data_IF_890721893079
#
_entry.id   IF_890721893079
#
_cell.length_a   1.000
_cell.length_b   1.000
_cell.length_c   1.000
_cell.angle_alpha   90.00
_cell.angle_beta   90.00
_cell.angle_gamma   90.00
#
_symmetry.space_group_name_H-M   'P 1'
#
loop_
_entity.id
_entity.type
_entity.pdbx_description
1 polymer ?
#
# COMPACT_ATOMS: atom_id res chain seq x y z
N UNK A 1 -19.05 -22.05 -14.92
CA UNK A 1 -17.49 -22.28 -15.28
C UNK A 1 -16.96 -23.28 -14.62
N UNK A 2 -16.31 -24.55 -15.02
CA UNK A 2 -15.78 -25.87 -14.11
C UNK A 2 -14.25 -24.83 -13.71
N UNK A 3 -13.74 -25.14 -12.60
CA UNK A 3 -12.22 -24.79 -12.11
C UNK A 3 -11.27 -26.14 -12.81
N UNK A 4 -10.70 -25.48 -13.56
CA UNK A 4 -9.05 -26.36 -14.04
C UNK A 4 -8.50 -26.81 -13.03
N UNK A 5 -8.62 -28.23 -12.59
CA UNK A 5 -7.42 -28.79 -11.57
C UNK A 5 -6.00 -27.89 -11.80
N UNK A 6 -5.66 -27.52 -10.90
CA UNK A 6 -4.42 -27.39 -10.67
C UNK A 6 -3.08 -28.59 -11.22
N UNK A 7 -2.39 -28.16 -12.53
CA UNK A 7 -1.34 -29.15 -12.82
C UNK A 7 -0.74 -29.55 -11.29
N UNK A 8 -0.33 -31.23 -11.28
CA UNK A 8 0.45 -32.00 -10.48
C UNK A 8 1.86 -31.35 -10.07
N UNK A 9 2.27 -30.49 -10.66
CA UNK A 9 3.51 -30.00 -9.82
C UNK A 9 3.24 -28.78 -8.77
N UNK A 10 1.52 -28.00 -8.78
CA UNK A 10 1.52 -27.31 -7.96
C UNK A 10 1.10 -27.57 -6.41
N UNK A 11 0.36 -29.02 -7.00
CA UNK A 11 0.09 -29.91 -5.85
C UNK A 11 1.15 -30.68 -4.41
N UNK A 12 2.57 -30.34 -5.29
CA UNK A 12 4.14 -30.75 -4.67
C UNK A 12 4.36 -29.37 -3.88
N UNK A 13 3.95 -28.14 -4.86
CA UNK A 13 4.56 -27.24 -4.17
C UNK A 13 3.67 -27.26 -2.87
N UNK A 14 2.71 -26.53 -3.09
CA UNK A 14 1.73 -26.81 -2.03
C UNK A 14 2.10 -27.74 -0.72
N UNK A 15 2.50 -29.02 -0.76
CA UNK A 15 2.64 -30.09 0.28
C UNK A 15 4.20 -29.43 1.38
N UNK A 16 5.20 -29.16 -0.06
CA UNK A 16 6.37 -28.83 0.28
C UNK A 16 6.73 -27.58 1.50
N UNK A 17 5.29 -26.42 1.09
CA UNK A 17 4.90 -25.34 2.17
C UNK A 17 4.49 -25.65 3.29
N UNK A 18 3.34 -26.56 3.07
CA UNK A 18 3.13 -27.40 4.27
C UNK A 18 3.29 -28.13 5.66
N UNK A 19 4.80 -29.01 4.61
CA UNK A 19 5.94 -29.42 5.48
C UNK A 19 6.29 -28.42 6.78
N UNK A 20 7.29 -27.12 5.89
CA UNK A 20 7.74 -26.33 6.28
C UNK A 20 7.12 -25.67 7.54
N UNK A 21 6.07 -25.43 7.18
CA UNK A 21 5.27 -24.51 8.37
C UNK A 21 5.20 -25.83 9.63
N UNK A 22 5.22 -26.63 9.82
CA UNK A 22 4.99 -28.05 10.85
C UNK A 22 6.24 -27.72 11.99
N UNK A 23 7.63 -27.14 11.68
CA UNK A 23 8.98 -27.18 12.30
C UNK A 23 8.58 -25.47 12.80
N UNK A 24 7.99 -25.74 14.34
CA UNK A 24 7.82 -24.45 15.03
C UNK A 24 8.69 -23.38 15.00
N UNK A 25 8.28 -22.50 14.17
CA UNK A 25 9.22 -21.08 13.71
C UNK A 25 9.53 -20.67 15.34
N UNK A 26 10.52 -19.73 15.81
CA UNK A 26 11.22 -19.87 16.40
C UNK A 26 10.00 -18.26 17.17
N UNK A 27 9.12 -18.17 18.30
CA UNK A 27 7.71 -17.27 18.95
C UNK A 27 8.27 -16.27 18.24
N UNK A 28 7.54 -15.80 17.03
CA UNK A 28 8.18 -14.37 17.08
C UNK A 28 7.49 -13.20 17.80
N UNK A 29 8.66 -12.46 18.86
CA UNK A 29 7.79 -11.95 19.69
C UNK A 29 6.67 -11.00 19.64
N UNK A 30 5.81 -10.55 19.99
CA UNK A 30 4.51 -10.11 19.55
C UNK A 30 5.17 -8.61 18.97
N UNK A 31 4.45 -8.29 17.51
CA UNK A 31 5.22 -7.03 17.41
C UNK A 31 4.54 -5.94 18.48
N UNK A 32 6.03 -4.94 18.49
CA UNK A 32 5.12 -3.71 19.25
C UNK A 32 4.23 -3.09 18.77
N UNK A 33 3.10 -3.52 20.06
CA UNK A 33 1.10 -3.34 19.88
C UNK A 33 1.65 -1.81 19.21
N UNK A 34 0.77 -2.55 17.61
CA UNK A 34 0.79 -0.80 16.74
C UNK A 34 0.56 0.95 17.71
N UNK A 35 1.76 1.56 17.50
CA UNK A 35 1.25 2.09 18.13
C UNK A 35 0.19 2.74 17.80
N UNK A 36 -1.57 3.03 18.25
CA UNK A 36 -2.45 3.60 17.84
C UNK A 36 -2.29 4.85 16.73
N UNK A 37 -2.23 5.25 15.42
CA UNK A 37 -2.09 6.26 14.71
C UNK A 37 -3.45 7.16 15.14
N UNK A 38 -3.09 7.54 16.65
CA UNK A 38 -4.18 8.38 16.80
C UNK A 38 -3.34 9.42 16.19
N UNK A 39 -4.65 10.42 15.89
CA UNK A 39 -4.56 12.23 15.09
C UNK A 39 -3.26 12.33 16.20
N UNK A 40 -1.93 12.84 16.46
CA UNK A 40 -1.45 13.77 17.27
C UNK A 40 -1.58 15.37 16.62
N UNK A 41 -2.57 15.94 16.99
CA UNK A 41 -2.52 17.81 17.04
C UNK A 41 -1.31 17.88 17.51
N UNK A 42 -0.26 18.72 17.22
CA UNK A 42 0.63 19.47 17.46
C UNK A 42 0.38 20.81 18.24
N UNK A 43 -1.06 21.19 17.11
CA UNK A 43 -2.02 22.48 17.79
C UNK A 43 -3.34 22.13 17.12
N UNK A 44 -3.86 22.55 18.27
CA UNK A 44 -5.71 23.08 17.70
C UNK A 44 -5.93 24.66 18.02
N UNK A 45 -7.03 24.84 17.10
CA UNK A 45 -7.11 26.42 16.94
C UNK A 45 -8.75 26.28 16.51
N UNK A 46 -9.37 26.72 17.83
CA UNK A 46 -10.88 26.92 17.30
C UNK A 46 -11.28 28.01 17.06
N UNK A 47 -12.15 28.48 16.03
CA UNK A 47 -12.52 29.90 15.50
C UNK A 47 -13.81 29.56 15.42
N UNK A 48 -14.35 31.38 16.31
CA UNK A 48 -15.88 31.73 15.99
C UNK A 48 -15.48 32.97 15.15
N UNK A 49 -16.34 32.33 14.23
CA UNK A 49 -16.75 33.81 12.81
C UNK A 49 -15.58 34.05 12.16
N UNK A 50 -14.36 32.81 12.40
CA UNK A 50 -12.81 33.17 11.74
C UNK A 50 -11.77 34.03 12.57
N UNK A 51 -12.23 34.41 14.03
CA UNK A 51 -11.56 34.67 14.97
C UNK A 51 -11.58 33.53 16.38
N UNK A 52 -9.47 32.99 16.21
CA UNK A 52 -9.55 32.49 17.25
C UNK A 52 -10.11 32.96 18.84
N UNK A 53 -11.33 31.64 19.03
CA UNK A 53 -11.56 31.41 20.22
C UNK A 53 -10.67 30.91 21.40
N UNK A 54 -9.87 29.64 21.09
CA UNK A 54 -9.05 28.88 21.57
C UNK A 54 -7.55 28.29 21.06
N UNK A 55 -7.02 28.15 21.26
CA UNK A 55 -5.87 27.92 21.11
C UNK A 55 -5.02 26.90 21.85
N UNK A 56 -4.59 25.70 21.82
CA UNK A 56 -4.23 24.86 22.24
C UNK A 56 -2.38 24.48 21.88
N UNK A 57 -1.15 25.50 22.59
CA UNK A 57 0.20 25.36 21.90
C UNK A 57 0.50 23.98 22.50
N UNK A 58 1.22 23.39 22.25
CA UNK A 58 2.31 22.25 22.65
C UNK A 58 1.64 20.51 22.46
N UNK A 59 2.50 19.64 22.82
CA UNK A 59 2.52 18.09 22.90
C UNK A 59 0.99 17.91 23.77
N UNK A 60 0.21 17.19 22.56
CA UNK A 60 -0.91 16.69 22.94
C UNK A 60 -0.37 15.29 24.18
N UNK A 61 0.46 15.14 24.12
CA UNK A 61 0.95 13.56 25.22
C UNK A 61 1.04 14.47 26.07
N UNK A 62 1.44 15.29 26.69
CA UNK A 62 1.29 16.15 27.85
C UNK A 62 0.28 17.10 28.20
N UNK A 63 -0.50 17.50 27.85
CA UNK A 63 -1.59 18.55 28.07
C UNK A 63 -3.04 18.09 28.18
N UNK A 64 -3.48 16.99 27.91
CA UNK A 64 -4.61 16.40 28.65
C UNK A 64 -5.80 15.80 27.80
N UNK A 65 -5.24 15.77 26.61
CA UNK A 65 -6.19 15.17 25.61
C UNK A 65 -6.02 13.47 25.75
N UNK A 66 -7.03 12.98 25.99
CA UNK A 66 -7.14 11.25 26.08
C UNK A 66 -7.82 11.49 24.58
N UNK A 67 -7.00 10.62 23.89
CA UNK A 67 -7.13 9.75 23.02
C UNK A 67 -8.11 8.22 23.18
N UNK A 68 -9.37 8.12 23.10
CA UNK A 68 -10.27 7.15 23.78
C UNK A 68 -10.51 5.57 22.91
N UNK A 69 -9.96 5.73 21.49
CA UNK A 69 -9.62 4.89 20.83
C UNK A 69 -7.98 4.58 20.64
N UNK A 70 -7.62 3.17 20.79
CA UNK A 70 -6.56 2.60 20.74
C UNK A 70 -5.73 2.66 19.19
N UNK A 71 -7.42 2.21 18.46
CA UNK A 71 -6.64 1.35 17.36
C UNK A 71 -7.69 2.45 15.93
N UNK A 72 -7.21 3.04 14.98
CA UNK A 72 -8.06 3.68 14.08
C UNK A 72 -8.74 2.30 13.79
N UNK A 73 -9.98 2.75 13.61
CA UNK A 73 -10.82 1.92 12.26
C UNK A 73 -10.76 2.25 11.42
N UNK A 74 -10.12 2.06 10.40
CA UNK A 74 -10.00 1.64 8.89
C UNK A 74 -10.74 1.83 8.30
N UNK A 75 -12.23 1.27 8.95
CA UNK A 75 -13.21 1.30 7.86
C UNK A 75 -14.22 2.17 7.81
N UNK A 76 -14.54 2.62 9.35
CA UNK A 76 -15.49 3.53 9.58
C UNK A 76 -14.80 4.87 9.74
N UNK A 77 -13.25 4.88 9.26
CA UNK A 77 -12.36 6.21 9.15
C UNK A 77 -13.00 7.14 10.93
N UNK A 78 -13.56 6.50 11.83
CA UNK A 78 -13.60 7.90 13.01
C UNK A 78 -12.80 7.73 13.63
N UNK A 79 -12.51 9.38 14.08
CA UNK A 79 -11.86 9.50 15.20
C UNK A 79 -12.75 10.07 16.38
N UNK A 80 -12.21 9.84 17.48
CA UNK A 80 -12.95 10.64 19.01
C UNK A 80 -12.25 10.78 19.69
N UNK A 81 -12.53 11.58 20.49
CA UNK A 81 -11.14 12.00 21.63
C UNK A 81 -12.15 13.46 22.53
N UNK A 82 -11.66 13.35 23.68
CA UNK A 82 -11.66 14.48 24.47
C UNK A 82 -10.43 15.14 25.60
N UNK A 83 -10.72 16.46 25.52
CA UNK A 83 -9.03 16.95 26.16
C UNK A 83 -9.40 18.23 27.02
N UNK A 84 -8.57 18.80 27.40
CA UNK A 84 -8.47 20.03 27.83
C UNK A 84 -8.02 21.36 27.01
N UNK A 85 -8.67 22.04 26.59
CA UNK A 85 -7.75 23.70 26.05
C UNK A 85 -7.62 24.35 26.19
N UNK A 86 -6.55 25.48 26.13
CA UNK A 86 -6.16 26.14 26.72
C UNK A 86 -6.92 27.80 26.01
N UNK A 87 -7.88 28.26 26.57
CA UNK A 87 -8.54 29.69 25.92
C UNK A 87 -7.37 30.64 25.63
N UNK A 88 -7.51 31.66 24.86
CA UNK A 88 -6.76 32.42 24.45
C UNK A 88 -6.58 34.03 25.60
N UNK A 89 -7.10 33.60 26.71
CA UNK A 89 -7.05 34.43 27.99
C UNK A 89 -6.89 33.90 28.85
N UNK A 90 -5.90 32.36 28.82
CA UNK A 90 -5.89 31.67 29.88
C UNK A 90 -7.05 31.09 30.65
N UNK A 91 -8.20 30.74 30.22
CA UNK A 91 -9.25 29.65 30.79
C UNK A 91 -8.70 28.53 30.12
N UNK A 92 -9.67 27.35 30.38
CA UNK A 92 -9.11 25.89 30.22
C UNK A 92 -10.85 25.26 30.20
N UNK A 93 -10.85 24.79 28.31
CA UNK A 93 -12.17 24.67 28.09
C UNK A 93 -11.66 23.13 27.80
N UNK A 94 -12.89 22.16 27.91
CA UNK A 94 -13.49 21.20 27.76
C UNK A 94 -13.64 20.60 26.66
N UNK A 95 -12.83 19.88 25.75
CA UNK A 95 -13.01 19.28 24.28
C UNK A 95 -13.76 17.91 23.84
N UNK A 96 -14.37 17.85 22.99
CA UNK A 96 -15.19 16.16 22.53
C UNK A 96 -15.00 16.93 21.04
N UNK A 97 -14.73 15.29 20.71
CA UNK A 97 -15.07 15.15 19.13
C UNK A 97 -15.23 13.79 18.60
N UNK A 98 -16.15 13.64 17.54
CA UNK A 98 -16.24 12.47 16.89
C UNK A 98 -16.47 12.58 15.56
N UNK A 99 -15.55 12.38 14.77
CA UNK A 99 -15.24 12.83 13.34
C UNK A 99 -15.10 11.71 12.34
N UNK A 100 -15.78 11.80 11.30
CA UNK A 100 -15.14 10.29 10.33
C UNK A 100 -14.73 10.74 9.21
N UNK A 101 -13.54 10.37 9.08
CA UNK A 101 -12.89 10.82 7.89
C UNK A 101 -12.96 10.31 6.29
N UNK A 102 -13.77 10.80 5.80
CA UNK A 102 -14.36 10.87 4.16
C UNK A 102 -13.32 10.86 2.93
N UNK A 103 -13.36 10.84 1.46
CA UNK A 103 -12.62 11.37 0.37
C UNK A 103 -12.70 12.89 0.38
N UNK A 104 -13.84 13.09 0.63
CA UNK A 104 -14.39 14.44 0.68
C UNK A 104 -13.75 15.75 1.82
N UNK A 105 -13.17 14.67 2.93
CA UNK A 105 -12.33 15.76 4.33
C UNK A 105 -13.16 14.69 5.45
N UNK A 106 -13.56 15.70 6.33
CA UNK A 106 -13.83 14.99 7.90
C UNK A 106 -15.72 15.83 8.01
N UNK A 107 -16.48 14.54 8.61
CA UNK A 107 -17.77 14.92 8.61
C UNK A 107 -17.93 14.33 10.42
N UNK A 108 -18.31 15.33 11.14
CA UNK A 108 -18.47 14.55 12.38
C UNK A 108 -19.13 15.64 13.19
N UNK A 109 -18.95 15.64 14.70
CA UNK A 109 -19.59 16.27 15.72
C UNK A 109 -17.86 16.97 16.54
N UNK A 110 -18.15 18.26 16.61
CA UNK A 110 -17.00 18.60 17.56
C UNK A 110 -18.13 19.39 18.93
N UNK A 111 -17.70 19.50 20.15
CA UNK A 111 -17.75 19.98 21.10
C UNK A 111 -17.21 20.73 21.95
N UNK A 112 -17.30 22.14 22.48
CA UNK A 112 -16.63 22.78 23.46
C UNK A 112 -17.33 22.90 24.79
N UNK A 113 -16.74 22.87 25.70
CA UNK A 113 -17.49 23.57 26.98
C UNK A 113 -16.49 23.75 27.81
N UNK A 114 -16.41 25.09 27.98
CA UNK A 114 -15.97 25.65 29.07
C UNK A 114 -16.91 26.77 29.81
N UNK A 115 -16.23 27.06 31.55
CA UNK A 115 -17.23 27.89 32.39
C UNK A 115 -17.90 29.49 31.67
N UNK A 116 -19.03 29.23 31.29
CA UNK A 116 -19.99 29.74 30.60
C UNK A 116 -19.73 30.10 29.02
N UNK A 117 -19.51 29.28 28.45
CA UNK A 117 -19.93 29.16 26.92
C UNK A 117 -19.47 27.72 26.50
N UNK A 118 -20.47 27.25 25.66
CA UNK A 118 -21.00 26.20 24.98
C UNK A 118 -20.75 26.24 23.31
N UNK A 119 -19.51 25.54 22.80
CA UNK A 119 -19.88 25.82 21.40
C UNK A 119 -20.01 24.13 20.75
N UNK A 120 -21.16 23.39 20.11
CA UNK A 120 -21.63 22.75 19.52
C UNK A 120 -21.42 23.02 17.94
N UNK A 121 -20.81 21.83 17.40
CA UNK A 121 -20.82 22.22 15.78
C UNK A 121 -20.65 21.31 14.97
N UNK A 122 -22.25 20.56 13.92
CA UNK A 122 -21.80 19.75 13.08
C UNK A 122 -20.51 20.07 11.61
N UNK A 123 -19.32 19.42 11.53
CA UNK A 123 -18.38 19.49 10.92
C UNK A 123 -18.74 18.67 9.61
N UNK A 124 -19.07 19.89 8.31
CA UNK A 124 -19.23 19.52 6.89
C UNK A 124 -18.61 18.93 5.98
N UNK A 125 -17.08 19.88 6.26
CA UNK A 125 -16.55 19.86 5.39
C UNK A 125 -14.65 20.06 6.19
N UNK A 126 -13.68 19.82 5.45
CA UNK A 126 -12.48 19.97 5.67
C UNK A 126 -11.61 19.96 4.40
N UNK A 127 -10.78 20.71 4.38
CA UNK A 127 -9.73 20.45 4.16
C UNK A 127 -8.21 20.79 4.10
N UNK A 128 -7.42 19.24 3.69
CA UNK A 128 -6.04 19.08 4.59
C UNK A 128 -5.39 20.22 3.31
N UNK A 129 -4.24 20.73 3.90
CA UNK A 129 -3.25 21.68 3.30
C UNK A 129 -2.03 20.20 3.04
N UNK A 130 -1.54 19.92 1.83
CA UNK A 130 -0.09 18.82 2.04
C UNK A 130 1.07 19.06 1.85
N UNK A 131 0.84 20.65 2.43
CA UNK A 131 2.51 21.06 2.51
C UNK A 131 2.76 20.97 4.30
N UNK A 132 2.08 21.18 5.08
CA UNK A 132 2.33 21.39 6.38
C UNK A 132 1.63 20.35 7.46
N UNK A 133 0.43 19.23 6.52
CA UNK A 133 -0.63 18.78 7.22
C UNK A 133 -1.71 19.09 8.35
N UNK A 134 -1.89 20.38 8.19
CA UNK A 134 -2.66 21.39 8.51
C UNK A 134 -4.09 20.94 7.90
N UNK A 135 -5.15 20.51 8.71
CA UNK A 135 -6.52 20.14 8.17
C UNK A 135 -6.99 21.11 8.90
N UNK A 136 -8.22 22.44 8.48
CA UNK A 136 -8.83 23.18 8.72
C UNK A 136 -10.32 22.24 8.47
N UNK A 137 -11.12 22.81 9.12
CA UNK A 137 -12.77 22.28 8.82
C UNK A 137 -13.35 23.80 9.60
N UNK A 138 -14.39 23.99 8.66
CA UNK A 138 -15.29 24.86 9.10
C UNK A 138 -17.43 24.23 9.14
N UNK A 139 -17.86 24.48 10.20
CA UNK A 139 -18.89 24.43 9.57
C UNK A 139 -20.21 25.23 10.45
N UNK A 140 -21.48 25.31 10.17
CA UNK A 140 -22.11 25.96 11.26
C UNK A 140 -22.49 25.52 12.96
N UNK A 141 -21.98 25.97 13.93
CA UNK A 141 -22.24 25.53 15.20
C UNK A 141 -23.23 26.34 15.99
N UNK A 142 -23.83 26.08 17.23
CA UNK A 142 -24.45 26.60 18.00
C UNK A 142 -23.31 27.07 19.25
N UNK A 143 -23.30 28.04 19.22
CA UNK A 143 -22.69 28.81 20.46
C UNK A 143 -23.05 29.74 21.55
N UNK A 144 -23.27 29.21 22.53
CA UNK A 144 -24.05 29.27 24.12
C UNK A 144 -23.20 30.46 24.93
N UNK A 145 -22.81 32.07 24.92
CA UNK A 145 -22.19 32.65 25.74
C UNK A 145 -23.54 33.25 26.91
N UNK A 146 -22.82 34.01 27.81
CA UNK A 146 -24.08 33.97 28.87
C UNK A 146 -25.64 34.12 28.69
N UNK A 147 -25.61 32.89 28.34
CA UNK A 147 -27.71 32.63 28.90
C UNK A 147 -27.90 32.92 26.72
N UNK A 148 -27.04 33.24 26.23
CA UNK A 148 -27.71 33.59 25.18
C UNK A 148 -26.90 32.59 23.74
N UNK A 149 -27.82 31.94 23.21
CA UNK A 149 -27.56 30.89 22.07
C UNK A 149 -27.39 31.88 20.50
N UNK A 150 -26.60 31.44 19.67
CA UNK A 150 -26.43 32.08 18.05
C UNK A 150 -25.80 30.76 17.48
N UNK A 151 -26.28 31.13 16.05
CA UNK A 151 -25.56 30.13 15.31
C UNK A 151 -24.34 30.98 15.10
N UNK A 152 -23.38 30.17 15.01
CA UNK A 152 -22.57 30.90 14.20
C UNK A 152 -21.07 29.83 13.09
N UNK A 153 -20.31 30.39 12.32
CA UNK A 153 -19.41 29.55 11.51
C UNK A 153 -18.44 29.04 13.01
N UNK A 154 -18.12 27.73 12.69
CA UNK A 154 -16.84 27.25 13.92
C UNK A 154 -16.20 26.58 13.16
N UNK A 155 -14.89 27.08 12.93
CA UNK A 155 -13.87 26.58 12.24
C UNK A 155 -12.85 26.15 13.69
N UNK A 156 -12.46 24.79 12.87
CA UNK A 156 -11.53 23.86 13.79
C UNK A 156 -10.26 23.38 12.84
N UNK A 157 -8.85 23.35 13.44
CA UNK A 157 -7.60 23.84 12.77
C UNK A 157 -7.25 22.73 12.97
N UNK A 158 -6.52 21.75 12.92
CA UNK A 158 -5.63 20.95 13.51
C UNK A 158 -4.29 20.67 13.13
N UNK A 159 -3.31 20.83 13.59
CA UNK A 159 -2.26 20.32 12.86
C UNK A 159 -1.68 19.14 13.25
N UNK A 160 -2.01 18.10 11.85
CA UNK A 160 -1.76 16.32 12.08
C UNK A 160 -0.51 15.96 11.84
N UNK A 161 -0.16 15.93 12.91
CA UNK A 161 1.53 14.44 13.19
C UNK A 161 1.41 13.39 11.62
N UNK A 162 2.80 13.44 11.03
CA UNK A 162 2.71 12.17 10.50
C UNK A 162 3.17 11.17 11.06
N UNK A 163 2.50 9.86 10.68
CA UNK A 163 2.77 9.02 11.39
C UNK A 163 4.64 8.94 11.03
N UNK A 164 4.86 8.48 12.10
CA UNK A 164 6.63 8.09 12.81
C UNK A 164 6.83 7.30 11.12
N UNK A 165 8.32 7.08 10.94
CA UNK A 165 9.03 6.56 10.21
C UNK A 165 9.05 5.02 10.39
N UNK A 166 9.17 4.06 9.78
CA UNK A 166 9.28 2.19 10.39
C UNK A 166 7.52 1.38 10.19
N UNK A 167 7.59 0.80 10.79
CA UNK A 167 6.76 -0.56 10.31
C UNK A 167 4.87 -0.47 11.02
N UNK A 168 4.36 -0.25 10.28
CA UNK A 168 2.67 -0.03 10.84
C UNK A 168 2.08 -1.46 10.28
N UNK A 169 1.30 -1.51 10.88
CA UNK A 169 0.08 -2.80 10.79
C UNK A 169 -1.43 -2.09 10.65
N UNK A 170 -1.74 -2.50 9.10
CA UNK A 170 -2.86 -1.64 8.40
C UNK A 170 -3.76 -3.06 8.74
N UNK A 171 -4.91 -3.04 9.86
CA UNK A 171 -6.33 -3.82 9.99
C UNK A 171 -7.58 -3.47 9.13
N UNK A 172 -8.01 -3.65 8.34
CA UNK A 172 -9.48 -2.99 7.84
C UNK A 172 -10.64 -4.71 7.52
N UNK A 173 -11.40 -3.91 7.72
CA UNK A 173 -12.71 -5.32 7.37
C UNK A 173 -12.91 -4.88 5.82
N UNK A 174 -12.87 -5.52 4.80
CA UNK A 174 -12.95 -5.82 3.59
C UNK A 174 -14.40 -6.72 2.80
N UNK A 175 -15.61 -6.25 2.39
CA UNK A 175 -16.37 -7.20 1.96
C UNK A 175 -16.67 -8.74 3.46
N UNK A 176 -16.80 -7.71 4.52
CA UNK A 176 -16.97 -8.69 5.31
C UNK A 176 -15.52 -9.52 6.21
N UNK A 177 -14.33 -9.39 4.85
CA UNK A 177 -13.46 -10.60 5.63
C UNK A 177 -12.49 -9.23 6.73
N UNK A 178 -11.93 -9.80 7.86
CA UNK A 178 -10.73 -9.29 8.35
C UNK A 178 -9.50 -9.32 7.08
N UNK A 179 -8.65 -8.30 7.06
CA UNK A 179 -7.51 -7.75 6.05
C UNK A 179 -6.19 -6.68 6.50
N UNK A 180 -5.24 -7.35 6.22
CA UNK A 180 -4.12 -6.77 7.17
C UNK A 180 -3.08 -6.70 5.96
N UNK A 181 -2.67 -5.78 6.38
CA UNK A 181 -1.09 -5.50 5.42
C UNK A 181 0.02 -4.53 5.90
N UNK A 182 1.56 -5.11 6.00
CA UNK A 182 2.47 -4.25 6.51
C UNK A 182 2.84 -3.50 5.81
N UNK A 183 2.79 -1.96 6.20
CA UNK A 183 2.90 -0.91 6.22
C UNK A 183 4.62 -0.85 6.05
N UNK A 184 5.38 0.06 5.32
CA UNK A 184 6.78 0.24 5.50
C UNK A 184 6.77 2.01 5.41
N UNK A 185 7.49 2.90 5.84
CA UNK A 185 7.26 4.20 6.07
C UNK A 185 9.16 4.42 6.58
N UNK A 186 9.51 4.70 5.00
CA UNK A 186 10.78 4.94 4.88
C UNK A 186 11.81 5.69 5.91
N UNK A 187 13.21 5.76 6.17
CA UNK A 187 13.36 6.29 6.83
C UNK A 187 13.45 8.16 7.03
N UNK A 188 14.08 8.46 7.69
CA UNK A 188 13.38 10.15 7.16
C UNK A 188 11.79 10.84 6.33
N UNK A 189 11.03 9.40 6.50
CA UNK A 189 9.63 10.50 6.49
C UNK A 189 9.09 11.54 7.30
N UNK A 190 8.65 12.20 6.22
CA UNK A 190 8.36 13.68 6.91
C UNK A 190 6.68 13.67 6.70
N UNK A 191 5.92 13.56 5.90
CA UNK A 191 4.64 13.26 5.72
C UNK A 191 4.34 13.84 4.48
N UNK A 192 5.92 14.57 3.65
CA UNK A 192 5.26 14.75 2.28
C UNK A 192 4.98 13.58 1.33
N UNK A 193 4.16 13.92 0.34
CA UNK A 193 3.78 13.44 -0.76
C UNK A 193 5.30 12.28 -1.22
N UNK A 194 5.26 10.88 -1.28
CA UNK A 194 5.71 9.96 -1.91
C UNK A 194 5.03 8.64 -2.17
N UNK A 195 5.91 8.32 -3.55
CA UNK A 195 5.56 7.37 -4.07
C UNK A 195 5.42 5.68 -3.51
N UNK A 196 4.66 4.93 -3.60
CA UNK A 196 3.97 3.64 -2.80
C UNK A 196 4.29 2.75 -3.88
N UNK A 197 4.73 1.24 -3.39
CA UNK A 197 5.05 0.29 -3.96
C UNK A 197 4.17 -1.01 -3.37
N UNK A 198 3.25 -1.17 -3.68
CA UNK A 198 2.58 -2.56 -3.35
C UNK A 198 2.87 -3.72 -3.97
N UNK A 199 3.75 -4.60 -2.70
CA UNK A 199 4.70 -5.71 -3.08
C UNK A 199 3.39 -6.83 -3.05
N UNK A 200 2.61 -7.50 -3.54
CA UNK A 200 1.61 -8.99 -3.13
C UNK A 200 2.53 -10.25 -3.34
N UNK A 201 2.32 -10.66 -2.11
CA UNK A 201 3.10 -12.24 -1.71
C UNK A 201 2.80 -13.22 -2.46
N UNK A 202 3.22 -14.32 -2.66
CA UNK A 202 2.92 -15.34 -3.37
C UNK A 202 2.11 -16.32 -2.61
N UNK A 203 1.76 -17.17 -3.27
CA UNK A 203 0.98 -18.91 -2.63
C UNK A 203 1.20 -19.17 -1.08
N UNK A 204 0.79 -18.85 -0.45
CA UNK A 204 0.99 -19.50 0.86
C UNK A 204 1.84 -18.42 1.83
N UNK A 205 2.61 -17.71 0.87
CA UNK A 205 3.64 -16.86 1.68
C UNK A 205 2.76 -15.26 2.43
N UNK A 206 3.42 -15.66 3.74
CA UNK A 206 2.85 -13.99 4.73
C UNK A 206 3.79 -12.86 4.02
N UNK A 207 3.41 -11.41 4.45
CA UNK A 207 3.98 -10.30 4.00
C UNK A 207 5.02 -10.62 4.24
N UNK A 208 5.61 -10.87 5.68
CA UNK A 208 6.57 -11.25 6.24
C UNK A 208 7.74 -11.76 5.43
N UNK A 209 7.31 -12.87 4.99
CA UNK A 209 8.09 -14.20 4.33
C UNK A 209 8.19 -13.87 3.35
N UNK A 210 7.57 -13.27 2.27
CA UNK A 210 7.56 -12.27 1.18
C UNK A 210 8.97 -11.27 1.18
N UNK A 211 9.24 -10.42 2.28
CA UNK A 211 10.02 -9.33 2.64
C UNK A 211 11.05 -9.84 2.84
N UNK A 212 11.39 -11.07 3.72
CA UNK A 212 12.35 -12.34 4.06
C UNK A 212 13.21 -12.37 3.22
N UNK A 213 12.91 -13.10 2.35
CA UNK A 213 13.59 -13.31 1.28
C UNK A 213 13.82 -12.14 -0.06
N UNK A 214 12.74 -11.27 -0.07
CA UNK A 214 12.87 -9.99 -1.17
C UNK A 214 14.11 -9.08 -1.40
N UNK A 215 13.63 -8.85 -0.07
CA UNK A 215 14.45 -7.39 0.88
C UNK A 215 14.04 -6.31 0.32
N UNK A 216 12.77 -6.18 -0.47
CA UNK A 216 12.02 -5.17 -0.83
C UNK A 216 12.28 -3.96 0.38
N UNK A 217 11.55 -4.74 1.70
CA UNK A 217 11.50 -3.65 2.08
C UNK A 217 12.75 -2.58 3.46
N UNK A 218 14.10 -3.27 2.94
CA UNK A 218 15.09 -2.05 3.49
C UNK A 218 15.20 -1.74 2.07
N UNK A 219 15.41 -2.17 1.30
CA UNK A 219 15.26 -1.48 -0.42
C UNK A 219 14.41 -0.17 -0.57
N UNK A 220 13.53 -0.60 0.51
CA UNK A 220 11.98 1.24 0.11
C UNK A 220 12.32 2.21 1.31
N UNK A 221 13.32 1.47 2.46
CA UNK A 221 13.60 2.49 3.48
C UNK A 221 14.51 3.36 3.07
N UNK A 222 15.64 3.00 2.53
CA UNK A 222 16.74 3.53 1.92
C UNK A 222 16.57 4.38 0.92
N UNK A 223 16.07 4.19 0.14
CA UNK A 223 15.46 4.51 -1.23
C UNK A 223 14.05 5.74 -0.95
N UNK A 224 13.57 5.97 0.34
CA UNK A 224 12.35 7.29 0.43
C UNK A 224 11.12 6.99 -0.36
N UNK A 225 10.58 5.75 -0.29
CA UNK A 225 9.76 5.39 -0.94
C UNK A 225 8.22 4.82 0.09
N UNK A 226 7.09 4.53 -0.28
CA UNK A 226 6.08 3.48 0.92
C UNK A 226 5.98 2.34 0.01
N UNK A 227 6.19 1.56 0.91
CA UNK A 227 6.21 0.11 0.70
C UNK A 227 5.30 -0.62 1.53
N UNK A 228 4.20 -1.62 0.91
CA UNK A 228 2.83 -1.92 1.33
C UNK A 228 3.21 -3.10 1.04
N UNK A 229 2.69 -4.07 2.00
CA UNK A 229 2.69 -5.93 1.88
C UNK A 229 1.70 -6.11 2.05
N UNK A 230 0.18 -6.30 0.97
CA UNK A 230 -0.80 -6.97 1.69
C UNK A 230 -0.71 -8.24 1.67
N UNK A 231 -1.70 -9.01 2.81
CA UNK A 231 -1.72 -10.30 3.05
C UNK A 231 -2.82 -10.82 2.17
N UNK A 232 -2.88 -11.89 1.47
CA UNK A 232 -4.22 -12.45 0.63
C UNK A 232 -5.01 -13.38 1.80
N UNK A 233 -6.30 -13.54 1.60
CA UNK A 233 -7.19 -14.37 2.23
C UNK A 233 -6.75 -16.02 1.98
N UNK A 234 -6.49 -16.35 2.74
CA UNK A 234 -6.65 -17.92 2.27
C UNK A 234 -4.91 -18.29 2.05
N UNK A 235 -4.97 -18.97 0.72
CA UNK A 235 -4.25 -19.68 0.72
C UNK A 235 -2.91 -18.93 -0.81
N UNK A 236 -4.13 -17.96 -1.17
CA UNK A 236 -3.58 -16.94 -2.08
C UNK A 236 -4.60 -15.90 -2.70
N UNK A 237 -4.01 -14.89 -3.53
CA UNK A 237 -4.87 -13.70 -4.49
C UNK A 237 -5.69 -14.59 -5.32
N UNK A 238 -7.35 -13.71 -5.15
CA UNK A 238 -8.44 -14.67 -5.86
C UNK A 238 -8.42 -14.00 -7.10
N UNK A 239 -9.47 -14.82 -8.08
CA UNK A 239 -9.17 -14.38 -9.70
C UNK A 239 -8.00 -15.19 -10.30
N UNK A 240 -6.56 -15.41 -9.73
CA UNK A 240 -5.79 -15.91 -9.93
C UNK A 240 -5.28 -17.61 -9.82
N UNK A 241 -4.21 -17.64 -10.78
CA UNK A 241 -3.94 -19.32 -10.01
C UNK A 241 -3.46 -19.37 -8.69
N UNK A 242 -3.99 -20.51 -8.04
CA UNK A 242 -3.51 -20.19 -6.29
C UNK A 242 -4.52 -19.93 -5.74
N UNK A 243 -5.34 -18.73 -6.17
CA UNK A 243 -6.69 -18.37 -5.33
C UNK A 243 -7.49 -19.85 -4.88
N UNK A 244 -7.72 -19.02 -3.12
CA UNK A 244 -8.92 -20.36 -2.85
C UNK A 244 -10.20 -20.53 -3.32
N UNK A 245 -10.27 -21.75 -4.07
CA UNK A 245 -11.71 -22.22 -4.28
C UNK A 245 -12.56 -22.30 -3.70
N UNK A 246 -13.79 -21.01 -4.32
CA UNK A 246 -15.23 -21.29 -3.51
C UNK A 246 -15.14 -20.10 -2.59
N UNK A 247 -13.99 -19.12 -2.26
CA UNK A 247 -14.05 -17.61 -1.42
C UNK A 247 -14.66 -16.75 -2.31
N UNK A 248 -15.26 -16.29 -1.62
CA UNK A 248 -16.18 -14.58 -1.92
C UNK A 248 -15.06 -13.46 -1.81
N UNK A 249 -13.71 -13.82 -2.00
CA UNK A 249 -13.67 -12.05 -1.85
C UNK A 249 -13.04 -11.15 -2.57
N UNK A 250 -12.95 -10.64 -2.30
CA UNK A 250 -12.99 -8.70 -3.24
C UNK A 250 -11.57 -8.27 -2.88
N UNK A 251 -10.74 -9.00 -3.94
CA UNK A 251 -8.94 -8.66 -3.21
C UNK A 251 -9.11 -7.39 -4.45
N UNK A 252 -9.14 -7.01 -5.98
CA UNK A 252 -9.08 -5.88 -6.22
C UNK A 252 -9.57 -4.65 -5.23
N UNK A 253 -10.83 -5.01 -5.07
CA UNK A 253 -11.36 -3.66 -3.71
C UNK A 253 -10.83 -3.48 -2.68
N UNK A 254 -10.08 -4.70 -2.12
CA UNK A 254 -9.20 -4.37 -0.67
C UNK A 254 -8.18 -3.48 -0.89
N UNK A 255 -7.40 -3.89 -2.23
CA UNK A 255 -6.08 -3.12 -3.10
C UNK A 255 -6.53 -1.45 -3.04
N UNK A 256 -8.00 -1.54 -3.74
CA UNK A 256 -8.39 -0.22 -3.93
C UNK A 256 -8.41 0.11 -2.18
N UNK A 257 -8.82 -0.15 -0.79
CA UNK A 257 -9.59 0.83 -0.05
C UNK A 257 -7.70 1.23 0.83
N UNK A 258 -7.11 -0.29 0.31
CA UNK A 258 -5.43 0.29 1.13
C UNK A 258 -4.57 1.80 -0.01
N UNK A 259 -5.29 1.66 -1.12
CA UNK A 259 -4.87 2.70 -2.27
C UNK A 259 -5.44 3.93 -0.75
N UNK A 260 -6.62 3.95 -0.47
CA UNK A 260 -7.04 5.70 -0.24
C UNK A 260 -6.57 5.39 1.26
N UNK A 261 -5.95 4.39 1.76
CA UNK A 261 -5.49 4.17 3.35
C UNK A 261 -4.32 5.45 3.07
N UNK A 262 -3.27 4.82 2.04
CA UNK A 262 -2.14 5.37 1.75
C UNK A 262 -2.31 6.61 1.67
N UNK A 263 -3.33 7.34 1.09
CA UNK A 263 -3.53 8.21 0.04
C UNK A 263 -3.49 9.50 1.13
N UNK A 264 -4.74 8.99 1.57
CA UNK A 264 -5.02 9.89 2.66
C UNK A 264 -4.53 9.81 4.13
N UNK A 265 -3.94 8.74 4.21
CA UNK A 265 -3.26 8.33 6.10
C UNK A 265 -1.78 8.97 5.97
N UNK A 266 -1.10 8.30 4.96
CA UNK A 266 -0.12 8.11 4.58
C UNK A 266 0.58 9.29 3.62
N UNK A 267 -0.03 10.13 3.17
CA UNK A 267 0.38 10.92 2.15
C UNK A 267 0.76 10.45 0.83
N UNK A 268 0.71 9.31 0.63
CA UNK A 268 1.05 8.80 -0.72
C UNK A 268 0.67 9.90 -1.85
N UNK A 269 1.34 9.77 -3.12
CA UNK A 269 1.20 10.51 -3.97
C UNK A 269 0.44 9.60 -5.26
N UNK A 270 -0.98 10.04 -5.17
CA UNK A 270 -1.59 9.52 -5.59
C UNK A 270 -1.75 8.77 -7.45
N UNK A 271 -0.75 9.60 -8.03
CA UNK A 271 -0.47 9.61 -9.32
C UNK A 271 0.76 8.61 -9.24
N UNK A 272 1.40 8.31 -8.33
CA UNK A 272 2.90 7.53 -8.12
C UNK A 272 2.71 6.02 -7.15
N UNK A 273 1.71 5.64 -7.59
CA UNK A 273 0.94 4.16 -7.00
C UNK A 273 1.87 3.20 -7.72
N UNK A 274 2.43 2.02 -7.41
CA UNK A 274 3.12 1.20 -8.42
C UNK A 274 2.94 -0.44 -7.87
N UNK A 275 2.73 -1.33 -8.59
CA UNK A 275 2.02 -2.50 -8.20
C UNK A 275 3.55 -3.34 -8.22
N UNK A 276 4.21 -4.43 -7.66
CA UNK A 276 4.74 -5.70 -7.96
C UNK A 276 4.22 -6.91 -7.35
N UNK A 277 5.14 -7.79 -7.47
CA UNK A 277 4.74 -9.18 -6.68
C UNK A 277 5.21 -10.52 -7.22
N UNK A 278 5.15 -11.68 -6.43
CA UNK A 278 6.42 -12.73 -6.82
C UNK A 278 4.60 -13.98 -7.57
N UNK A 279 4.87 -14.53 -8.29
CA UNK A 279 4.60 -16.32 -8.30
C UNK A 279 2.64 -16.18 -8.16
N UNK A 280 1.87 -16.18 -7.57
CA UNK A 280 0.87 -15.68 -7.19
C UNK A 280 0.38 -13.97 -7.13
N UNK A 281 1.74 -13.60 -6.70
CA UNK A 281 1.12 -12.02 -6.34
C UNK A 281 1.50 -11.31 -7.62
N UNK A 282 2.83 -12.17 -8.36
CA UNK A 282 3.13 -11.66 -9.86
C UNK A 282 1.81 -11.70 -10.76
N UNK A 283 0.63 -12.77 -11.12
CA UNK A 283 -0.18 -12.84 -11.85
C UNK A 283 -1.56 -11.86 -10.88
N UNK A 284 -1.62 -11.80 -9.90
CA UNK A 284 -2.31 -10.63 -9.13
C UNK A 284 -1.96 -9.36 -9.76
N UNK A 285 -0.75 -9.04 -9.51
CA UNK A 285 0.33 -8.01 -10.12
C UNK A 285 -0.53 -7.53 -11.44
N UNK A 286 -0.32 -8.62 -12.16
CA UNK A 286 -0.40 -9.03 -14.04
C UNK A 286 -2.15 -8.22 -13.94
N UNK A 287 -3.43 -9.22 -13.11
CA UNK A 287 -4.58 -9.19 -12.75
C UNK A 287 -4.83 -7.52 -13.08
N UNK A 288 -4.06 -7.01 -11.87
CA UNK A 288 -4.22 -5.69 -11.39
C UNK A 288 -4.14 -4.82 -12.71
N UNK A 289 -3.56 -4.96 -13.24
CA UNK A 289 -2.83 -3.98 -14.55
C UNK A 289 -4.21 -4.49 -15.49
N UNK A 290 -4.70 -4.92 -15.37
CA UNK A 290 -5.84 -5.02 -16.10
C UNK A 290 -7.01 -4.32 -15.73
N UNK A 291 -7.53 -4.22 -14.40
CA UNK A 291 -8.12 -3.60 -13.65
C UNK A 291 -8.85 -2.46 -12.86
N UNK A 292 -7.22 -2.63 -12.54
CA UNK A 292 -6.99 -1.38 -11.42
C UNK A 292 -6.18 -0.29 -12.13
N UNK A 293 -6.78 0.81 -12.46
CA UNK A 293 -6.24 2.12 -13.16
C UNK A 293 -5.63 2.75 -12.61
N UNK A 294 -5.03 2.94 -10.95
CA UNK A 294 -4.74 3.99 -9.74
C UNK A 294 -3.62 3.50 -9.68
N UNK A 295 -2.90 2.54 -10.41
CA UNK A 295 -1.51 2.12 -10.43
C UNK A 295 -0.98 2.74 -11.79
N UNK A 296 0.36 3.58 -11.24
CA UNK A 296 0.90 4.13 -12.99
C UNK A 296 2.50 2.72 -13.49
N UNK A 297 2.26 1.76 -12.97
CA UNK A 297 3.50 1.13 -13.51
C UNK A 297 3.12 -0.19 -12.83
N UNK A 298 3.76 -1.06 -13.00
CA UNK A 298 3.77 -2.84 -13.24
C UNK A 298 4.87 -3.60 -13.12
N UNK A 299 5.41 -4.46 -12.03
CA UNK A 299 6.41 -5.46 -11.90
C UNK A 299 6.20 -6.47 -12.11
N UNK A 300 5.56 -7.83 -12.35
CA UNK A 300 5.20 -8.82 -12.26
C UNK A 300 6.43 -9.68 -12.05
N UNK A 301 6.73 -10.30 -11.10
CA UNK A 301 7.81 -11.50 -11.20
C UNK A 301 7.63 -12.60 -10.60
N UNK A 302 8.12 -13.63 -11.83
CA UNK A 302 7.82 -15.05 -11.79
C UNK A 302 6.23 -15.62 -12.21
N UNK A 303 4.90 -14.65 -12.38
CA UNK A 303 3.57 -14.61 -12.67
C UNK A 303 3.11 -13.46 -13.44
N UNK A 304 2.74 -13.95 -14.67
CA UNK A 304 2.55 -13.24 -15.42
C UNK A 304 1.15 -13.49 -15.98
N UNK A 305 0.19 -12.34 -16.78
CA UNK A 305 -0.88 -12.29 -17.35
C UNK A 305 -1.76 -13.71 -17.54
N UNK A 306 -2.53 -14.33 -17.11
CA UNK A 306 -3.24 -15.49 -17.34
C UNK A 306 -4.04 -15.46 -18.56
N UNK A 307 -4.95 -14.61 -18.21
CA UNK A 307 -6.83 -14.45 -18.97
C UNK A 307 -6.44 -12.60 -19.71
N UNK A 308 -5.35 -13.33 -20.67
CA UNK A 308 -5.65 -12.13 -21.98
C UNK A 308 -6.89 -11.96 -22.64
N UNK A 309 -7.89 -12.99 -22.67
CA UNK A 309 -9.12 -12.29 -23.07
C UNK A 309 -10.35 -11.06 -22.59
N UNK A 310 -10.11 -11.92 -21.04
CA UNK A 310 -10.44 -11.33 -19.98
C UNK A 310 -9.58 -9.07 -19.71
N UNK A 311 -8.61 -9.33 -20.42
CA UNK A 311 -7.85 -8.16 -19.76
C UNK A 311 -8.21 -6.75 -20.50
N UNK A 312 -8.84 -5.95 -20.38
CA UNK A 312 -9.07 -4.98 -21.21
C UNK A 312 -8.42 -3.56 -20.14
N UNK A 313 -6.85 -3.25 -20.31
CA UNK A 313 -6.55 -1.81 -19.43
C UNK A 313 -7.01 -0.79 -19.87
N UNK A 314 -7.58 -0.74 -20.99
CA UNK A 314 -8.56 1.07 -21.41
C UNK A 314 -7.01 1.68 -21.85
N UNK A 315 -6.22 1.38 -21.03
CA UNK A 315 -4.78 2.57 -21.69
C UNK A 315 -3.73 2.08 -21.78
N UNK A 316 -2.79 2.73 -22.44
CA UNK A 316 -1.53 1.79 -22.26
C UNK A 316 -1.07 1.55 -21.24
N UNK A 317 0.04 0.48 -20.46
CA UNK A 317 0.41 0.36 -19.37
C UNK A 317 1.92 0.04 -19.45
N UNK A 318 2.93 0.97 -18.70
CA UNK A 318 4.21 -0.01 -18.05
C UNK A 318 3.95 -0.96 -17.88
N UNK A 319 4.94 -2.05 -18.47
CA UNK A 319 4.99 -2.87 -17.50
C UNK A 319 6.48 -3.80 -17.45
N UNK A 320 6.94 -4.25 -16.52
CA UNK A 320 8.38 -4.58 -16.90
C UNK A 320 7.89 -5.97 -15.78
N UNK A 321 8.60 -7.28 -16.51
CA UNK A 321 8.54 -8.38 -16.37
C UNK A 321 9.92 -8.95 -16.13
N UNK A 322 10.10 -9.97 -14.89
CA UNK A 322 10.92 -10.69 -14.89
C UNK A 322 10.78 -12.12 -14.66
N UNK A 323 11.28 -13.41 -15.21
CA UNK A 323 10.93 -14.32 -15.26
C UNK A 323 12.14 -15.32 -15.19
N UNK A 324 12.55 -16.47 -14.35
CA UNK A 324 13.21 -17.58 -15.04
C UNK A 324 13.30 -18.37 -16.01
N UNK A 325 14.03 -18.62 -16.98
CA UNK A 325 13.87 -19.80 -17.80
C UNK A 325 13.67 -21.10 -17.59
N UNK A 326 14.54 -21.31 -16.67
CA UNK A 326 13.86 -22.62 -15.97
C UNK A 326 13.29 -22.92 -14.41
N UNK A 327 11.89 -22.35 -15.05
CA UNK A 327 11.44 -22.02 -13.55
C UNK A 327 10.36 -23.33 -13.77
N UNK A 328 10.25 -24.22 -12.80
CA UNK A 328 10.01 -25.41 -12.36
C UNK A 328 8.48 -25.34 -11.64
N UNK A 329 8.03 -24.48 -11.38
CA UNK A 329 6.81 -24.05 -10.90
C UNK A 329 6.29 -23.00 -11.58
N UNK A 330 6.22 -22.06 -12.21
CA UNK A 330 5.83 -21.25 -13.02
C UNK A 330 6.18 -21.66 -14.66
N UNK A 331 5.91 -22.14 -15.93
CA UNK A 331 6.55 -21.75 -16.88
C UNK A 331 6.62 -20.66 -17.51
N UNK A 332 8.34 -20.43 -18.52
CA UNK A 332 8.73 -19.44 -18.45
C UNK A 332 7.68 -19.08 -20.13
N UNK A 333 6.93 -20.12 -20.56
CA UNK A 333 5.87 -19.89 -21.97
C UNK A 333 5.23 -18.73 -21.63
N UNK A 334 4.42 -18.68 -19.74
CA UNK A 334 3.51 -18.01 -19.13
C UNK A 334 4.24 -16.34 -19.69
N UNK A 335 5.85 -15.98 -19.77
CA UNK A 335 5.77 -14.75 -19.88
C UNK A 335 6.30 -14.17 -21.08
N UNK A 336 6.89 -15.71 -22.50
CA UNK A 336 6.39 -15.20 -23.46
C UNK A 336 5.31 -15.17 -24.30
N UNK A 337 4.64 -15.53 -23.78
CA UNK A 337 2.72 -15.78 -23.88
C UNK A 337 2.22 -13.71 -23.90
N UNK A 338 2.96 -13.46 -22.34
CA UNK A 338 2.41 -12.01 -21.82
C UNK A 338 3.04 -10.99 -23.10
N UNK A 339 4.32 -10.91 -22.29
CA UNK A 339 4.75 -9.89 -23.31
C UNK A 339 4.58 -9.55 -24.79
N UNK A 340 4.59 -10.38 -25.64
CA UNK A 340 3.52 -9.66 -27.09
C UNK A 340 2.04 -9.42 -26.86
N UNK A 341 1.25 -9.68 -25.54
CA UNK A 341 0.06 -9.32 -25.26
C UNK A 341 0.34 -7.60 -24.93
N UNK A 342 0.91 -7.48 -23.75
CA UNK A 342 1.06 -5.99 -23.23
C UNK A 342 1.99 -5.20 -24.40
N UNK A 343 3.02 -5.99 -25.55
CA UNK A 343 3.44 -4.88 -26.90
C UNK A 343 2.06 -4.13 -27.35
N UNK A 344 1.53 -5.13 -27.79
CA UNK A 344 0.14 -4.64 -28.76
C UNK A 344 -0.68 -3.70 -28.02
N UNK A 345 -1.27 -3.85 -26.71
CA UNK A 345 -1.69 -3.15 -25.95
C UNK A 345 -1.46 -1.96 -25.95
N UNK A 346 -0.19 -1.26 -25.62
CA UNK A 346 1.01 0.02 -25.93
C UNK A 346 0.97 0.24 -26.95
N UNK A 347 0.44 -0.28 -27.99
CA UNK A 347 1.05 0.30 -29.62
C UNK A 347 2.37 0.15 -29.99
N UNK A 348 3.20 -0.90 -29.37
CA UNK A 348 4.70 -1.06 -29.39
C UNK A 348 4.87 -2.05 -30.76
N UNK A 349 5.74 -1.86 -31.27
CA UNK A 349 6.19 -2.84 -32.34
C UNK A 349 6.35 -4.19 -32.00
N UNK A 350 6.73 -5.30 -33.07
CA UNK A 350 6.91 -6.51 -32.90
C UNK A 350 8.19 -7.93 -32.53
N UNK A 351 8.99 -6.43 -32.56
CA UNK A 351 10.55 -6.56 -32.03
C UNK A 351 10.77 -6.05 -31.00
N UNK A 352 12.13 -6.73 -30.24
CA UNK A 352 12.63 -6.26 -29.24
C UNK A 352 14.06 -6.01 -29.32
N UNK A 353 14.68 -5.16 -28.55
CA UNK A 353 15.94 -4.87 -28.62
C UNK A 353 16.48 -5.83 -27.46
N UNK A 354 17.36 -6.87 -27.41
CA UNK A 354 17.96 -7.85 -26.79
C UNK A 354 19.06 -7.18 -26.16
N UNK A 355 19.33 -7.06 -25.05
CA UNK A 355 20.71 -6.95 -24.23
C UNK A 355 21.05 -8.08 -23.29
N UNK A 356 22.17 -8.45 -23.69
CA UNK A 356 22.86 -9.27 -22.47
C UNK A 356 23.25 -8.74 -21.09
N UNK A 357 23.00 -8.93 -20.09
CA UNK A 357 23.61 -8.04 -19.04
C UNK A 357 25.21 -8.92 -18.82
N UNK A 358 25.61 -7.97 -17.79
CA UNK A 358 27.10 -8.47 -17.52
C UNK A 358 26.79 -9.55 -16.64
N UNK A 359 27.34 -10.98 -16.39
CA UNK A 359 27.20 -12.24 -15.10
C UNK A 359 28.21 -12.06 -14.29
N UNK A 360 28.03 -11.39 -13.38
CA UNK A 360 28.96 -10.74 -12.43
C UNK A 360 28.90 -12.11 -10.95
N UNK A 361 27.83 -12.76 -11.07
CA UNK A 361 28.36 -13.75 -9.62
C UNK A 361 27.98 -15.49 -10.77
N UNK A 362 29.22 -15.71 -11.94
CA UNK A 362 29.00 -16.59 -13.12
C UNK A 362 28.91 -18.13 -11.76
N UNK A 363 28.88 -18.35 -10.47
CA UNK A 363 29.61 -19.24 -9.68
C UNK A 363 27.58 -19.93 -9.73
N UNK A 364 26.93 -19.09 -9.88
CA UNK A 364 25.45 -19.21 -9.49
C UNK A 364 24.41 -19.94 -10.78
N UNK A 365 24.84 -19.77 -11.98
CA UNK A 365 24.47 -20.88 -13.06
C UNK A 365 23.57 -19.97 -13.39
N UNK A 366 23.35 -18.80 -13.82
CA UNK A 366 22.71 -18.14 -14.45
C UNK A 366 22.90 -16.78 -15.44
N UNK A 367 22.65 -16.20 -16.00
CA UNK A 367 22.56 -15.39 -16.85
C UNK A 367 21.20 -14.27 -17.00
N UNK A 368 21.51 -13.24 -17.73
CA UNK A 368 20.41 -12.28 -17.61
C UNK A 368 20.60 -11.74 -18.84
N UNK A 369 19.21 -11.46 -19.84
CA UNK A 369 18.71 -10.67 -21.24
C UNK A 369 17.84 -10.07 -20.79
N UNK A 370 17.76 -8.84 -21.00
CA UNK A 370 16.90 -7.86 -21.12
C UNK A 370 16.41 -7.84 -22.54
N UNK A 371 14.72 -8.15 -22.51
CA UNK A 371 14.36 -7.77 -23.87
C UNK A 371 13.58 -6.93 -24.03
N UNK A 372 13.38 -6.05 -24.66
CA UNK A 372 12.95 -4.13 -24.80
C UNK A 372 11.94 -4.27 -25.95
N UNK A 373 10.96 -4.02 -26.03
CA UNK A 373 10.27 -3.98 -26.84
C UNK A 373 10.29 -2.97 -27.71
N UNK A 374 10.73 -2.88 -29.04
CA UNK A 374 10.36 -1.52 -30.09
C UNK A 374 9.55 -0.55 -30.14
N UNK A 375 9.76 0.88 -30.62
CA UNK A 375 8.52 1.68 -31.18
C UNK A 375 7.47 1.51 -30.03
N UNK A 376 7.45 1.44 -28.62
CA UNK A 376 6.38 1.41 -27.28
C UNK A 376 7.20 3.12 -27.25
N UNK A 377 5.78 3.60 -27.14
CA UNK A 377 5.40 4.89 -26.46
C UNK A 377 6.65 4.92 -25.23
N UNK A 378 6.96 6.25 -24.70
CA UNK A 378 7.92 6.08 -23.93
C UNK A 378 7.25 6.21 -22.30
N UNK A 379 5.94 6.37 -22.24
CA UNK A 379 5.51 6.56 -21.43
C UNK A 379 4.65 4.83 -20.56
N UNK A 380 4.74 4.20 -21.86
CA UNK A 380 4.11 2.67 -21.45
C UNK A 380 5.34 1.83 -21.91
N UNK A 381 6.58 1.71 -21.67
CA UNK A 381 7.51 0.65 -21.93
C UNK A 381 6.95 -0.57 -21.80
N UNK A 382 7.67 -1.80 -22.26
CA UNK A 382 6.74 -2.89 -22.00
C UNK A 382 8.72 -4.13 -22.33
N UNK A 383 9.00 -4.15 -20.86
CA UNK A 383 10.34 -4.61 -21.24
C UNK A 383 10.54 -6.67 -20.20
N UNK A 384 10.73 -7.64 -20.76
CA UNK A 384 10.81 -8.79 -20.10
C UNK A 384 12.31 -8.85 -19.60
N UNK A 385 13.24 -9.42 -18.31
CA UNK A 385 14.32 -9.61 -18.41
C UNK A 385 14.02 -11.41 -18.11
N UNK A 386 14.73 -12.04 -19.49
CA UNK A 386 14.98 -13.88 -19.19
C UNK A 386 15.99 -13.71 -18.33
N UNK A 387 15.70 -14.50 -17.10
CA UNK A 387 17.03 -15.37 -16.30
C UNK A 387 16.97 -16.61 -16.87
N UNK A 388 17.69 -16.91 -17.59
CA UNK A 388 18.78 -17.77 -17.97
C UNK A 388 19.20 -18.80 -16.99
N UNK A 389 18.68 -19.90 -17.68
CA UNK A 389 19.25 -21.21 -16.21
C UNK A 389 18.40 -20.72 -14.67
N UNK A 390 17.28 -19.65 -14.25
CA UNK A 390 16.93 -18.66 -13.19
C UNK A 390 15.58 -19.74 -13.15
N UNK A 391 15.12 -20.08 -11.80
CA UNK A 391 14.35 -20.76 -11.44
C UNK A 391 12.91 -20.10 -10.61
N UNK A 392 11.94 -20.45 -10.41
CA UNK A 392 10.84 -19.74 -9.46
C UNK A 392 11.61 -18.82 -8.19
N UNK A 393 12.68 -17.93 -8.40
CA UNK A 393 13.24 -17.06 -7.38
C UNK A 393 13.17 -15.93 -7.18
N UNK A 394 13.18 -14.99 -6.60
CA UNK A 394 13.17 -13.40 -6.72
C UNK A 394 14.68 -12.87 -6.70
N UNK A 395 15.02 -12.75 -8.11
CA UNK A 395 16.71 -12.09 -8.60
C UNK A 395 17.18 -11.45 -7.49
N UNK A 396 17.94 -11.75 -6.93
CA UNK A 396 19.26 -10.73 -5.88
C UNK A 396 18.76 -10.64 -4.60
N UNK A 397 17.41 -11.80 -4.55
CA UNK A 397 17.17 -12.85 -3.20
C UNK A 397 17.75 -13.70 -2.11
N UNK A 398 17.30 -13.84 -1.10
CA UNK A 398 17.74 -15.04 -0.82
C UNK A 398 17.12 -16.46 -1.20
N UNK A 399 18.14 -16.99 -1.29
CA UNK A 399 17.55 -18.66 -1.56
C UNK A 399 17.04 -19.16 -0.64
N UNK A 400 15.48 -19.90 -0.86
CA UNK A 400 14.84 -20.46 0.59
C UNK A 400 14.63 -21.70 0.25
N UNK A 401 14.23 -22.30 -0.48
CA UNK A 401 13.85 -23.50 -0.92
C UNK A 401 15.08 -24.48 -1.88
N UNK A 402 16.21 -23.95 -1.90
CA UNK A 402 16.87 -24.58 -2.89
C UNK A 402 16.57 -25.12 -4.35
N UNK A 403 16.99 -26.54 -4.28
CA UNK A 403 17.02 -27.11 -5.75
C UNK A 403 15.29 -27.28 -6.13
N UNK A 404 14.15 -27.25 -4.97
CA UNK A 404 12.94 -27.27 -5.62
C UNK A 404 12.38 -25.73 -6.33
N UNK A 405 13.27 -25.11 -6.20
CA UNK A 405 12.81 -23.68 -6.91
C UNK A 405 13.90 -23.15 -8.04
N UNK A 406 14.70 -24.07 -7.64
CA UNK A 406 15.88 -23.62 -8.83
C UNK A 406 16.62 -22.88 -8.79
N UNK A 407 17.46 -22.19 -9.80
CA UNK A 407 18.54 -21.55 -9.26
C UNK A 407 18.09 -19.90 -8.91
N UNK A 408 18.66 -19.21 -8.24
CA UNK A 408 18.38 -17.59 -8.11
C UNK A 408 19.81 -16.91 -8.44
N UNK A 409 19.49 -15.93 -9.61
CA UNK A 409 20.67 -15.28 -10.09
C UNK A 409 20.91 -13.95 -9.45
N UNK A 410 22.35 -13.50 -8.47
CA UNK A 410 23.13 -12.81 -8.25
C UNK A 410 23.43 -11.34 -8.98
N UNK A 411 23.20 -11.60 -10.44
CA UNK A 411 23.56 -10.91 -11.54
C UNK A 411 22.82 -9.38 -11.62
N UNK A 412 21.43 -9.44 -10.89
CA UNK A 412 20.83 -8.27 -10.58
C UNK A 412 19.69 -8.34 -9.48
N UNK A 413 19.58 -7.28 -8.96
CA UNK A 413 18.61 -7.18 -7.77
C UNK A 413 17.58 -6.90 -8.33
N UNK A 414 16.46 -7.38 -8.47
CA UNK A 414 15.09 -7.18 -8.56
C UNK A 414 14.21 -5.95 -7.76
N UNK A 415 14.61 -5.77 -6.77
CA UNK A 415 14.43 -4.43 -5.73
C UNK A 415 14.92 -2.93 -7.11
N UNK A 416 16.00 -2.91 -7.22
CA UNK A 416 16.73 -2.30 -8.43
C UNK A 416 15.95 -2.05 -9.43
N UNK A 417 15.89 -3.02 -10.24
CA UNK A 417 15.49 -3.21 -11.70
C UNK A 417 14.02 -2.63 -11.61
N UNK A 418 13.30 -3.01 -10.45
CA UNK A 418 11.74 -2.46 -10.09
C UNK A 418 11.48 -1.13 -10.37
N UNK A 419 12.14 -0.94 -8.98
CA UNK A 419 12.05 0.35 -8.75
C UNK A 419 12.73 1.43 -9.70
N UNK A 420 13.60 1.15 -10.54
CA UNK A 420 13.95 2.06 -11.18
C UNK A 420 13.71 2.13 -12.85
N UNK A 421 12.51 1.04 -13.03
CA UNK A 421 11.59 1.48 -13.53
C UNK A 421 10.27 1.86 -13.02
N UNK A 422 9.65 1.89 -12.53
CA UNK A 422 8.26 1.76 -11.98
C UNK A 422 8.64 3.47 -11.54
N UNK A 423 9.57 3.98 -10.58
CA UNK A 423 9.81 5.34 -10.56
C UNK A 423 9.42 6.38 -11.49
N UNK A 424 9.89 6.00 -13.05
CA UNK A 424 9.24 6.90 -13.50
C UNK A 424 8.00 7.55 -13.96
N UNK A 425 7.22 6.66 -13.94
CA UNK A 425 5.77 6.97 -14.46
C UNK A 425 4.85 7.33 -13.34
N UNK A 426 3.97 8.11 -14.02
CA UNK A 426 3.28 8.79 -12.95
C UNK A 426 1.77 9.05 -13.62
N UNK A 427 0.64 8.73 -13.32
CA UNK A 427 -0.16 9.06 -13.90
C UNK A 427 -0.57 10.49 -13.97
N UNK A 428 -1.12 10.84 -15.18
CA UNK A 428 -1.90 12.18 -15.64
C UNK A 428 -2.62 12.93 -14.80
#
# INVERSE_FOLDING_TARGET
MHPHPLPARWRLAAAVALTCTATAAPAVAPAPSARADALRPDRITVTVDGAPAYRLDGDLRSGGITVTEATPDYNTNKVQGQGTLRGAKGGTATVRFALTRTLAGLSGTFGLDDAGVRISATVVSGVRTPSDGTVTWQGQGTVEADGRTSTRTVGFTVQDRHPDPGDHAIHLVHAGQQRVAILRLPDGYDGRPLPALFHFPGLFETPLFAEFYGHMADYARTRGFIMITPEHYGTGWQGVAGGQPGADVDDPGFVSALQDVLVHRFNADPRRLYASGMSNGGFFTSKLACENKRFAAYAPVSGQLQDQAACHPGRAVPVLMIHGDADPIVPYATATAAAPFWARNNGCGTTTTDTSLPDTHPDDGTTVIKHAYDGCPAAAPVILYQIKGGGHNWPGGTPYLGPLLGGTTQDIDANAVIWNFVSRFRLS
#
